data_IF_585169571106
#
_entry.id   IF_585169571106
#
_cell.length_a   1.000
_cell.length_b   1.000
_cell.length_c   1.000
_cell.angle_alpha   90.00
_cell.angle_beta   90.00
_cell.angle_gamma   90.00
#
_symmetry.space_group_name_H-M   'P 1'
#
loop_
_entity.id
_entity.type
_entity.pdbx_description
1 polymer ?
#
# COMPACT_ATOMS: atom_id res chain seq x y z
N UNK A 1 -3.08 -11.76 -35.26
CA UNK A 1 -3.02 -10.54 -34.41
C UNK A 1 -3.09 -9.09 -35.14
N UNK A 2 -3.07 -8.16 -34.42
CA UNK A 2 -3.27 -6.53 -34.98
C UNK A 2 -2.14 -5.91 -34.93
N UNK A 3 -1.21 -5.34 -36.06
CA UNK A 3 -0.46 -4.43 -35.73
C UNK A 3 -0.73 -3.11 -35.80
N UNK A 4 -0.40 -2.16 -34.38
CA UNK A 4 -0.93 -1.38 -33.85
C UNK A 4 0.08 -0.31 -34.70
N UNK A 5 0.20 0.70 -35.60
CA UNK A 5 1.30 1.16 -35.99
C UNK A 5 0.72 2.79 -36.18
N UNK A 6 2.20 4.01 -36.34
CA UNK A 6 1.77 5.27 -36.34
C UNK A 6 2.59 5.95 -37.39
N UNK A 7 1.91 5.79 -38.25
CA UNK A 7 3.08 6.70 -39.77
C UNK A 7 3.16 8.09 -38.85
N UNK A 8 4.25 8.72 -39.28
CA UNK A 8 4.87 10.18 -39.16
C UNK A 8 5.17 10.55 -40.81
N UNK A 9 4.92 11.63 -40.79
CA UNK A 9 5.35 12.35 -42.34
C UNK A 9 5.33 13.99 -42.46
N UNK A 10 5.95 14.34 -42.43
CA UNK A 10 6.00 15.67 -43.18
C UNK A 10 5.09 16.42 -44.23
N UNK A 11 4.07 17.38 -44.56
CA UNK A 11 3.29 17.24 -45.52
C UNK A 11 3.96 18.53 -46.44
N UNK A 12 3.52 18.92 -47.32
CA UNK A 12 4.06 19.66 -48.61
C UNK A 12 4.14 21.63 -47.41
N UNK A 13 3.29 21.39 -46.81
CA UNK A 13 3.56 22.68 -45.95
C UNK A 13 4.30 22.97 -44.69
N UNK A 14 5.03 21.63 -44.42
CA UNK A 14 6.15 21.78 -43.76
C UNK A 14 5.63 21.65 -42.38
N UNK A 15 4.55 21.05 -41.92
CA UNK A 15 4.06 20.31 -40.72
C UNK A 15 3.90 19.16 -40.94
N UNK A 16 4.94 18.85 -39.72
CA UNK A 16 4.58 17.37 -38.87
C UNK A 16 2.67 16.84 -38.60
N UNK A 17 2.55 15.40 -39.30
CA UNK A 17 1.47 14.93 -39.28
C UNK A 17 1.93 13.51 -38.93
N UNK A 18 0.50 13.02 -38.18
CA UNK A 18 0.62 11.40 -38.47
C UNK A 18 -0.59 10.95 -38.73
N UNK A 19 -0.51 9.23 -38.64
CA UNK A 19 -1.41 8.69 -39.23
C UNK A 19 -1.54 7.12 -38.23
N UNK A 20 -2.84 7.05 -37.58
CA UNK A 20 -2.63 5.81 -37.22
C UNK A 20 -2.95 4.50 -38.08
N UNK A 21 -2.73 3.12 -37.91
CA UNK A 21 -3.32 1.93 -38.75
C UNK A 21 -2.95 1.42 -38.20
N UNK A 22 -4.15 0.06 -38.40
CA UNK A 22 -4.43 -0.95 -37.72
C UNK A 22 -4.34 -2.07 -38.96
N UNK A 23 -3.41 -2.78 -38.76
CA UNK A 23 -3.25 -4.00 -39.72
C UNK A 23 -2.92 -5.32 -39.46
N UNK A 24 -4.44 -6.06 -39.65
CA UNK A 24 -4.91 -7.75 -38.74
C UNK A 24 -3.71 -8.51 -39.78
N UNK A 25 -3.36 -9.25 -39.28
CA UNK A 25 -2.24 -10.42 -39.49
C UNK A 25 -3.25 -12.16 -39.03
N UNK A 26 -2.60 -13.22 -40.06
CA UNK A 26 -2.59 -14.10 -39.17
C UNK A 26 -0.90 -15.08 -39.61
N UNK A 27 -1.14 -16.21 -39.07
CA UNK A 27 0.26 -16.94 -39.24
C UNK A 27 0.28 -18.51 -38.77
N UNK A 28 0.97 -19.25 -39.58
CA UNK A 28 0.72 -20.30 -38.91
C UNK A 28 2.21 -21.00 -38.56
N UNK A 29 2.37 -21.30 -37.30
CA UNK A 29 3.58 -21.94 -36.53
C UNK A 29 3.80 -23.47 -36.70
N UNK A 30 4.15 -24.28 -37.54
CA UNK A 30 4.63 -25.74 -37.51
C UNK A 30 5.60 -26.03 -36.21
N UNK A 31 4.73 -26.72 -35.24
CA UNK A 31 5.55 -27.20 -34.11
C UNK A 31 5.34 -28.62 -33.88
N UNK A 32 6.42 -29.28 -34.42
CA UNK A 32 6.36 -30.52 -34.74
C UNK A 32 6.14 -31.45 -33.39
N UNK A 33 5.26 -32.56 -33.46
CA UNK A 33 5.10 -32.87 -31.82
C UNK A 33 4.10 -32.36 -31.05
N UNK A 34 3.17 -31.21 -31.96
CA UNK A 34 2.13 -30.40 -30.80
C UNK A 34 1.18 -31.21 -30.76
N UNK A 35 0.20 -31.97 -30.03
CA UNK A 35 -1.20 -31.95 -30.36
C UNK A 35 -1.96 -31.29 -29.51
N UNK A 36 -3.39 -31.49 -29.78
CA UNK A 36 -4.67 -30.78 -28.82
C UNK A 36 -4.34 -31.07 -27.55
N UNK A 37 -4.79 -30.06 -26.31
CA UNK A 37 -4.36 -30.14 -25.03
C UNK A 37 -2.77 -30.02 -24.27
N UNK A 38 -2.12 -29.55 -25.51
CA UNK A 38 -0.86 -28.84 -25.03
C UNK A 38 -0.50 -27.76 -25.08
N UNK A 39 0.33 -27.26 -23.29
CA UNK A 39 0.22 -25.66 -23.06
C UNK A 39 1.36 -25.22 -24.03
N UNK A 40 0.86 -23.72 -24.52
CA UNK A 40 1.43 -23.12 -25.69
C UNK A 40 1.87 -21.42 -25.13
N UNK A 41 2.82 -21.71 -25.31
CA UNK A 41 3.44 -20.15 -25.26
C UNK A 41 4.01 -19.61 -26.40
N UNK A 42 3.71 -18.01 -26.60
CA UNK A 42 4.23 -17.57 -27.70
C UNK A 42 4.85 -16.35 -27.39
N UNK A 43 6.09 -15.83 -27.55
CA UNK A 43 6.50 -14.73 -27.98
C UNK A 43 6.40 -13.83 -29.15
N UNK A 44 6.52 -12.84 -29.68
CA UNK A 44 6.82 -12.00 -30.77
C UNK A 44 7.54 -10.83 -30.62
N UNK A 45 7.95 -10.19 -31.83
CA UNK A 45 8.84 -9.34 -31.86
C UNK A 45 9.01 -8.79 -33.05
N UNK A 46 8.41 -7.04 -33.49
CA UNK A 46 8.59 -6.74 -34.53
C UNK A 46 10.56 -6.48 -35.41
N UNK A 47 10.69 -7.38 -36.20
CA UNK A 47 12.07 -7.34 -36.42
C UNK A 47 12.86 -6.21 -37.27
N UNK A 48 11.54 -6.22 -38.27
CA UNK A 48 11.87 -5.01 -39.13
C UNK A 48 11.05 -4.05 -39.18
N UNK A 49 10.45 -2.78 -39.83
CA UNK A 49 9.93 -2.07 -40.26
C UNK A 49 10.75 -1.50 -41.61
N UNK A 50 10.19 -1.60 -42.66
CA UNK A 50 10.96 -0.70 -43.93
C UNK A 50 9.59 -0.32 -44.36
N UNK A 51 10.21 0.80 -45.30
CA UNK A 51 8.85 1.64 -45.57
C UNK A 51 9.24 2.52 -46.88
N UNK A 52 8.20 2.77 -47.77
CA UNK A 52 9.16 3.36 -49.04
C UNK A 52 8.07 4.53 -49.44
N UNK A 53 7.95 5.77 -50.16
CA UNK A 53 7.06 6.48 -50.40
C UNK A 53 6.61 6.32 -51.93
N UNK A 54 5.76 5.35 -52.54
CA UNK A 54 5.58 5.50 -53.82
C UNK A 54 5.15 6.55 -54.76
N UNK A 55 4.37 7.37 -53.77
CA UNK A 55 4.01 8.64 -54.79
C UNK A 55 3.59 9.69 -53.48
N UNK A 56 3.73 11.04 -53.40
CA UNK A 56 3.57 11.69 -52.84
C UNK A 56 2.51 12.06 -51.50
N UNK A 57 1.70 11.03 -51.79
CA UNK A 57 0.36 10.55 -50.72
C UNK A 57 0.28 9.12 -51.14
N UNK A 58 1.15 7.95 -51.62
CA UNK A 58 1.54 6.73 -51.30
C UNK A 58 2.27 5.96 -50.55
N UNK A 59 1.75 5.04 -49.42
CA UNK A 59 2.99 4.90 -48.60
C UNK A 59 3.18 2.92 -48.20
N UNK A 60 4.63 2.88 -48.85
CA UNK A 60 4.28 1.00 -49.20
C UNK A 60 5.44 0.92 -47.87
N UNK A 61 4.23 -0.26 -47.12
CA UNK A 61 5.15 -0.47 -45.54
C UNK A 61 5.25 -1.91 -45.70
N UNK A 62 6.13 -1.97 -45.21
CA UNK A 62 6.83 -3.95 -44.72
C UNK A 62 6.89 -4.01 -43.83
N UNK A 63 6.25 -4.65 -42.54
CA UNK A 63 6.43 -5.47 -41.05
C UNK A 63 6.98 -6.85 -41.10
N UNK A 64 8.40 -7.08 -40.75
CA UNK A 64 8.73 -8.81 -40.60
C UNK A 64 8.28 -8.94 -38.94
N UNK A 65 7.69 -9.62 -38.29
CA UNK A 65 7.66 -9.69 -37.23
C UNK A 65 8.27 -11.46 -36.91
N UNK A 66 8.91 -11.45 -36.12
CA UNK A 66 8.89 -12.85 -35.36
C UNK A 66 8.47 -13.12 -34.70
N UNK A 67 8.09 -14.66 -34.55
CA UNK A 67 7.42 -15.31 -33.52
C UNK A 67 8.37 -16.42 -33.44
N UNK A 68 8.75 -16.61 -31.76
CA UNK A 68 8.99 -18.13 -31.21
C UNK A 68 7.88 -18.21 -30.38
N UNK A 69 7.91 -19.76 -30.60
CA UNK A 69 6.03 -20.35 -29.87
C UNK A 69 7.12 -22.09 -29.27
N UNK A 70 6.59 -22.03 -28.06
CA UNK A 70 6.93 -23.47 -27.53
C UNK A 70 5.74 -23.77 -27.23
N UNK A 71 5.87 -25.24 -27.20
CA UNK A 71 4.72 -26.08 -26.69
C UNK A 71 5.02 -27.23 -25.92
N UNK A 72 4.30 -27.61 -24.89
CA UNK A 72 4.79 -27.71 -23.41
C UNK A 72 3.63 -28.72 -23.47
N UNK A 73 4.18 -29.76 -22.44
CA UNK A 73 2.97 -31.06 -22.04
C UNK A 73 3.41 -31.14 -20.19
N UNK A 74 2.33 -31.06 -19.30
CA UNK A 74 2.56 -31.57 -18.24
C UNK A 74 2.78 -33.04 -18.01
N UNK A 75 4.05 -33.49 -17.33
CA UNK A 75 4.24 -35.02 -17.61
C UNK A 75 4.63 -35.28 -16.02
N UNK A 76 4.43 -36.27 -15.29
CA UNK A 76 4.99 -37.05 -14.82
C UNK A 76 6.08 -38.05 -14.98
N UNK A 77 7.17 -38.01 -14.35
CA UNK A 77 8.19 -39.06 -14.89
C UNK A 77 9.30 -39.25 -13.52
N UNK A 78 9.60 -40.42 -13.63
CA UNK A 78 11.22 -40.25 -12.41
C UNK A 78 12.26 -40.21 -12.99
N UNK A 79 12.57 -38.76 -12.35
CA UNK A 79 13.99 -38.57 -12.65
C UNK A 79 14.89 -38.72 -12.02
N UNK A 80 16.58 -38.93 -12.31
CA UNK A 80 17.70 -38.66 -11.91
C UNK A 80 18.97 -37.59 -12.20
N UNK A 81 19.33 -36.95 -11.62
CA UNK A 81 20.19 -35.32 -11.93
C UNK A 81 21.36 -36.58 -12.77
N UNK A 82 21.47 -35.79 -14.60
CA UNK A 82 22.58 -36.27 -15.45
C UNK A 82 22.44 -35.55 -16.59
N UNK A 83 23.04 -35.92 -17.87
CA UNK A 83 23.67 -35.30 -18.90
C UNK A 83 22.19 -34.24 -19.65
N UNK A 84 20.96 -35.09 -19.07
CA UNK A 84 19.58 -34.36 -20.07
C UNK A 84 18.97 -33.09 -20.37
N UNK A 85 18.24 -32.84 -20.36
CA UNK A 85 17.71 -31.09 -20.76
C UNK A 85 17.25 -30.43 -19.23
N UNK A 86 17.78 -29.27 -19.74
CA UNK A 86 17.32 -28.33 -18.62
C UNK A 86 16.05 -28.41 -18.03
N UNK A 87 15.64 -28.76 -17.27
CA UNK A 87 14.15 -28.23 -16.49
C UNK A 87 13.83 -27.03 -15.19
N UNK A 88 13.61 -26.05 -15.26
CA UNK A 88 12.77 -25.81 -14.03
C UNK A 88 12.11 -26.74 -13.29
N UNK A 89 12.57 -26.65 -12.30
CA UNK A 89 11.98 -27.68 -11.15
C UNK A 89 11.78 -26.88 -9.27
N UNK A 90 10.86 -27.12 -8.72
CA UNK A 90 10.66 -26.78 -7.28
C UNK A 90 11.51 -27.58 -6.41
N UNK A 91 12.76 -27.65 -5.71
CA UNK A 91 13.45 -28.26 -4.90
C UNK A 91 13.27 -27.91 -3.84
N UNK A 92 12.72 -29.26 -3.16
CA UNK A 92 12.56 -28.68 -1.69
C UNK A 92 13.71 -28.64 -0.89
N UNK A 93 13.50 -27.75 -0.01
CA UNK A 93 14.61 -27.59 0.63
C UNK A 93 14.39 -28.16 1.95
N UNK A 94 13.19 -28.07 2.69
CA UNK A 94 12.91 -28.58 3.74
C UNK A 94 11.23 -28.66 3.77
N UNK A 95 10.58 -30.16 4.56
CA UNK A 95 9.17 -29.57 5.46
C UNK A 95 9.43 -30.29 6.82
N UNK A 96 8.53 -29.33 7.85
CA UNK A 96 8.30 -29.81 8.95
C UNK A 96 6.76 -29.47 9.66
N UNK A 97 6.54 -30.20 10.41
CA UNK A 97 5.14 -30.22 11.47
C UNK A 97 5.67 -29.96 12.65
N UNK A 98 4.92 -28.62 13.50
CA UNK A 98 4.79 -28.66 14.72
C UNK A 98 3.28 -28.42 15.12
N UNK A 99 3.09 -28.91 16.47
CA UNK A 99 1.56 -28.81 17.31
C UNK A 99 1.85 -27.31 18.24
N UNK A 100 0.46 -26.54 18.25
CA UNK A 100 0.40 -25.64 19.24
C UNK A 100 -0.54 -25.77 20.20
N UNK A 101 -0.63 -25.76 21.10
CA UNK A 101 -1.76 -25.65 22.53
C UNK A 101 -2.37 -24.04 22.31
N UNK A 102 -3.34 -23.70 21.85
CA UNK A 102 -3.79 -22.51 22.38
C UNK A 102 -4.97 -22.92 23.81
N UNK A 103 -4.69 -22.39 24.86
CA UNK A 103 -4.93 -22.69 26.29
C UNK A 103 -5.20 -21.22 26.43
N UNK A 104 -6.72 -21.24 26.57
CA UNK A 104 -7.52 -19.55 27.85
C UNK A 104 -8.50 -20.24 28.45
N UNK A 105 -8.80 -19.01 29.25
CA UNK A 105 -10.07 -19.06 29.99
C UNK A 105 -11.21 -18.18 29.41
N UNK A 106 -12.34 -18.53 29.26
CA UNK A 106 -13.46 -17.48 28.47
C UNK A 106 -14.46 -17.06 29.34
N UNK A 107 -14.91 -15.43 29.53
CA UNK A 107 -15.81 -15.53 30.27
C UNK A 107 -17.12 -15.51 29.48
N UNK A 108 -17.71 -16.75 29.52
CA UNK A 108 -19.13 -16.07 28.43
C UNK A 108 -20.39 -14.62 29.14
N UNK A 109 -20.94 -14.44 27.87
CA UNK A 109 -21.47 -13.36 28.15
C UNK A 109 -22.51 -13.28 29.17
N UNK A 110 -23.11 -14.61 29.40
CA UNK A 110 -24.14 -15.09 29.94
C UNK A 110 -23.78 -16.46 30.75
N UNK A 111 -24.37 -16.55 32.25
CA UNK A 111 -24.68 -17.73 32.95
C UNK A 111 -24.71 -19.18 31.59
N UNK A 112 -23.93 -20.03 31.80
CA UNK A 112 -24.45 -21.40 31.05
C UNK A 112 -24.69 -22.33 31.96
N UNK A 113 -26.09 -23.27 31.46
CA UNK A 113 -26.00 -25.13 32.20
C UNK A 113 -25.01 -25.42 31.20
N UNK A 114 -24.71 -25.63 30.38
CA UNK A 114 -23.38 -25.92 29.24
C UNK A 114 -23.14 -25.47 27.92
N UNK A 115 -22.02 -25.55 27.62
CA UNK A 115 -21.14 -25.62 26.42
C UNK A 115 -21.89 -26.66 25.82
N UNK A 116 -22.51 -26.47 24.35
CA UNK A 116 -23.01 -27.41 23.01
C UNK A 116 -21.59 -27.71 22.56
N UNK A 117 -21.17 -26.61 22.20
CA UNK A 117 -19.60 -26.74 20.63
C UNK A 117 -19.52 -25.92 20.43
N UNK A 118 -17.92 -26.06 20.23
CA UNK A 118 -17.14 -24.65 19.67
C UNK A 118 -16.58 -24.77 18.49
N UNK A 119 -17.12 -24.39 17.55
CA UNK A 119 -16.63 -24.10 16.10
C UNK A 119 -15.42 -23.32 15.68
N UNK A 120 -14.39 -23.89 14.96
CA UNK A 120 -13.13 -23.46 15.24
C UNK A 120 -12.83 -23.35 13.72
N UNK A 121 -12.30 -22.29 12.92
CA UNK A 121 -11.02 -22.39 12.27
C UNK A 121 -10.31 -21.35 11.70
N UNK A 122 -8.96 -21.90 11.27
CA UNK A 122 -7.77 -20.86 11.25
C UNK A 122 -8.04 -20.47 9.85
N UNK A 123 -7.54 -18.87 9.89
CA UNK A 123 -8.17 -18.12 9.19
C UNK A 123 -6.43 -17.00 9.41
N UNK A 124 -6.48 -16.15 7.72
CA UNK A 124 -5.47 -14.93 8.10
C UNK A 124 -4.02 -15.29 7.73
N UNK A 125 -3.68 -16.85 7.66
CA UNK A 125 -2.68 -17.52 7.45
C UNK A 125 -1.05 -17.35 6.91
N UNK A 126 -0.18 -16.77 7.27
CA UNK A 126 0.88 -16.14 6.56
C UNK A 126 2.48 -16.61 6.79
N UNK A 127 2.98 -16.75 6.75
CA UNK A 127 4.20 -16.93 6.31
C UNK A 127 5.78 -17.04 5.65
N UNK A 128 6.48 -16.57 6.31
CA UNK A 128 8.04 -16.17 5.68
C UNK A 128 9.16 -17.18 5.91
N UNK A 129 9.76 -17.55 4.74
CA UNK A 129 11.21 -18.22 5.36
C UNK A 129 11.96 -16.89 5.93
N UNK A 130 12.69 -17.54 7.06
CA UNK A 130 13.93 -16.75 7.37
C UNK A 130 15.30 -18.32 7.49
N UNK A 131 16.14 -17.59 7.66
CA UNK A 131 17.48 -18.60 8.21
C UNK A 131 17.14 -19.57 8.94
N UNK A 132 16.85 -20.78 8.07
CA UNK A 132 16.82 -22.37 8.80
C UNK A 132 15.41 -22.02 9.55
N UNK A 133 14.60 -21.12 9.53
CA UNK A 133 13.21 -21.07 10.21
C UNK A 133 12.21 -20.86 9.15
N UNK A 134 11.10 -21.05 9.44
CA UNK A 134 9.68 -20.87 8.46
C UNK A 134 8.69 -19.72 9.78
N UNK A 135 8.62 -18.79 9.83
CA UNK A 135 7.77 -18.04 10.49
C UNK A 135 6.16 -18.40 10.10
N UNK A 136 5.23 -18.31 11.20
CA UNK A 136 3.85 -19.06 10.72
C UNK A 136 2.86 -17.73 11.42
N UNK A 137 2.44 -17.02 11.09
CA UNK A 137 1.04 -16.30 11.70
C UNK A 137 -0.20 -16.80 11.43
N UNK A 138 -1.50 -16.76 12.07
CA UNK A 138 -2.46 -16.29 11.71
C UNK A 138 -3.51 -16.33 12.97
N UNK A 139 -5.16 -16.78 12.69
CA UNK A 139 -5.81 -16.14 13.68
C UNK A 139 -6.65 -17.45 14.10
N UNK A 140 -6.92 -17.87 15.14
CA UNK A 140 -7.87 -19.18 15.15
C UNK A 140 -9.13 -18.18 15.90
N UNK A 141 -9.90 -18.27 15.02
CA UNK A 141 -11.68 -18.11 14.78
C UNK A 141 -12.04 -18.92 15.67
N UNK A 142 -13.23 -18.81 16.39
CA UNK A 142 -14.07 -19.50 17.67
C UNK A 142 -15.45 -19.31 17.09
N UNK A 143 -16.36 -19.97 17.59
CA UNK A 143 -17.69 -19.65 17.76
C UNK A 143 -18.54 -20.57 18.98
N UNK A 144 -18.28 -20.40 19.81
CA UNK A 144 -18.90 -20.67 20.92
C UNK A 144 -20.28 -20.61 20.95
N UNK A 145 -21.09 -22.28 21.27
CA UNK A 145 -22.41 -22.44 21.05
C UNK A 145 -22.60 -22.85 22.60
N UNK A 146 -23.31 -22.28 23.33
CA UNK A 146 -23.94 -22.68 24.66
C UNK A 146 -25.33 -22.44 25.49
N UNK A 147 -25.94 -22.88 26.11
CA UNK A 147 -27.09 -23.18 26.39
C UNK A 147 -27.08 -22.46 28.10
N UNK A 148 -28.03 -21.18 28.11
CA UNK A 148 -28.04 -20.23 29.05
C UNK A 148 -28.84 -21.42 30.22
N UNK A 149 -28.89 -20.19 31.48
CA UNK A 149 -29.82 -20.61 32.66
C UNK A 149 -31.29 -20.62 31.98
N UNK A 150 -31.52 -19.63 31.44
CA UNK A 150 -32.77 -19.67 30.75
C UNK A 150 -33.72 -20.73 29.89
N UNK A 151 -32.77 -21.80 29.01
CA UNK A 151 -32.53 -22.53 28.58
C UNK A 151 -32.50 -22.00 27.18
N UNK A 152 -32.12 -20.92 26.86
CA UNK A 152 -31.93 -20.64 25.26
C UNK A 152 -30.75 -20.59 24.49
N UNK A 153 -30.34 -20.87 23.41
CA UNK A 153 -29.09 -21.32 23.23
C UNK A 153 -28.25 -19.98 22.60
N UNK A 154 -27.16 -19.54 22.97
CA UNK A 154 -26.47 -18.59 23.18
C UNK A 154 -24.94 -18.79 21.46
N UNK A 155 -24.71 -18.08 21.14
CA UNK A 155 -23.17 -17.61 20.71
C UNK A 155 -22.39 -16.92 20.92
N UNK A 156 -21.04 -17.00 21.09
CA UNK A 156 -20.20 -16.14 21.34
C UNK A 156 -18.42 -16.48 20.28
N UNK A 157 -18.83 -15.47 20.16
CA UNK A 157 -17.66 -15.23 19.39
C UNK A 157 -15.92 -14.85 19.84
N UNK A 158 -15.01 -15.50 19.22
CA UNK A 158 -13.57 -15.38 19.78
C UNK A 158 -12.43 -15.35 18.75
N UNK A 159 -11.57 -14.77 18.60
CA UNK A 159 -10.44 -14.44 17.92
C UNK A 159 -9.07 -14.30 18.40
N UNK A 160 -8.38 -15.59 18.12
CA UNK A 160 -7.28 -15.95 19.13
C UNK A 160 -6.05 -15.51 17.89
N UNK A 161 -4.80 -15.08 18.13
CA UNK A 161 -3.47 -14.78 17.55
C UNK A 161 -2.38 -15.97 17.42
N UNK A 162 -2.42 -16.42 16.79
CA UNK A 162 -0.97 -17.48 17.10
C UNK A 162 0.24 -16.99 16.41
N UNK A 163 1.08 -17.38 16.91
CA UNK A 163 2.54 -17.13 16.01
C UNK A 163 3.23 -18.18 16.44
N UNK A 164 4.47 -19.17 15.30
CA UNK A 164 5.01 -20.32 15.56
C UNK A 164 6.41 -20.05 14.99
N UNK A 165 7.31 -21.06 15.00
CA UNK A 165 8.88 -20.85 14.33
C UNK A 165 8.65 -22.60 14.13
N UNK A 166 8.59 -22.86 12.84
CA UNK A 166 9.30 -24.45 12.12
C UNK A 166 10.38 -24.10 11.65
N UNK A 167 11.51 -25.47 12.50
CA UNK A 167 12.82 -25.22 12.24
C UNK A 167 12.88 -25.97 10.95
N UNK A 168 13.09 -25.40 9.98
CA UNK A 168 13.28 -25.85 8.97
C UNK A 168 14.95 -26.01 8.14
N UNK A 169 16.14 -26.79 8.25
CA UNK A 169 17.15 -26.21 7.57
C UNK A 169 17.19 -26.02 6.68
N UNK A 170 18.34 -25.04 5.92
CA UNK A 170 18.85 -24.89 4.53
C UNK A 170 17.71 -23.55 4.02
N UNK A 171 16.48 -22.83 4.71
CA UNK A 171 15.46 -22.21 4.45
C UNK A 171 16.41 -20.62 4.35
N UNK A 172 16.05 -19.78 3.37
CA UNK A 172 16.39 -18.38 3.71
C UNK A 172 15.39 -17.61 3.11
N UNK A 173 15.43 -16.43 3.39
CA UNK A 173 14.52 -14.95 2.75
C UNK A 173 14.37 -15.05 1.10
N UNK A 174 12.77 -15.37 1.26
CA UNK A 174 12.50 -14.92 -0.38
C UNK A 174 12.28 -16.20 -0.86
N UNK A 175 12.59 -17.72 -0.39
CA UNK A 175 11.87 -18.91 -0.60
C UNK A 175 10.19 -19.18 -0.55
N UNK A 176 10.02 -20.27 -1.44
CA UNK A 176 8.38 -20.22 -1.71
C UNK A 176 7.88 -21.06 -0.09
N UNK A 177 7.18 -20.54 0.52
CA UNK A 177 6.37 -21.57 1.91
C UNK A 177 4.85 -21.72 1.21
N UNK A 178 4.66 -23.18 1.60
CA UNK A 178 3.56 -23.43 0.86
C UNK A 178 3.07 -24.15 2.72
N UNK A 179 2.12 -23.72 3.30
CA UNK A 179 1.51 -23.69 4.45
C UNK A 179 0.12 -24.88 4.63
N UNK A 180 -0.04 -25.72 5.13
CA UNK A 180 -1.28 -26.66 5.78
C UNK A 180 -1.80 -26.14 7.28
N UNK A 181 -2.14 -25.46 8.03
CA UNK A 181 -3.08 -25.69 8.95
C UNK A 181 -4.02 -26.05 9.58
N UNK A 182 -3.99 -27.00 10.52
CA UNK A 182 -5.14 -27.68 10.95
C UNK A 182 -5.58 -27.58 12.22
N UNK A 183 -7.25 -28.02 12.64
CA UNK A 183 -7.31 -27.74 14.24
C UNK A 183 -7.39 -29.15 14.58
N UNK A 184 -6.61 -30.43 15.52
CA UNK A 184 -6.73 -31.51 15.30
C UNK A 184 -7.65 -31.63 16.40
N UNK A 185 -7.60 -30.60 17.77
CA UNK A 185 -8.66 -30.82 19.04
C UNK A 185 -9.00 -29.89 19.65
N UNK A 186 -9.97 -30.01 20.10
CA UNK A 186 -10.64 -28.60 20.55
C UNK A 186 -11.25 -29.50 22.40
N UNK A 187 -10.72 -29.41 23.41
CA UNK A 187 -11.12 -29.75 24.35
C UNK A 187 -11.81 -28.30 25.57
N UNK A 188 -12.51 -28.97 25.84
CA UNK A 188 -13.30 -27.36 26.82
C UNK A 188 -13.89 -28.13 27.62
N UNK A 189 -14.36 -27.25 28.96
CA UNK A 189 -14.81 -27.68 30.28
C UNK A 189 -15.32 -26.11 30.71
N UNK A 190 -16.76 -26.01 30.58
CA UNK A 190 -17.74 -25.31 31.93
C UNK A 190 -17.40 -25.59 32.88
N UNK A 191 -16.92 -24.32 33.53
CA UNK A 191 -16.23 -24.62 35.22
C UNK A 191 -17.35 -24.07 36.22
N UNK A 192 -17.51 -22.94 36.60
CA UNK A 192 -18.45 -22.36 36.97
C UNK A 192 -19.43 -21.06 36.60
N UNK A 193 -20.58 -21.43 36.63
CA UNK A 193 -21.55 -20.18 35.93
C UNK A 193 -20.98 -19.58 34.20
N UNK A 194 -20.49 -18.98 34.07
CA UNK A 194 -19.94 -18.52 32.94
C UNK A 194 -18.34 -18.55 32.49
N UNK A 195 -17.52 -19.38 33.51
CA UNK A 195 -16.17 -19.68 33.03
C UNK A 195 -16.26 -20.81 32.11
N UNK A 196 -15.71 -20.58 30.79
CA UNK A 196 -15.22 -21.93 29.58
C UNK A 196 -13.67 -21.99 29.74
N UNK A 197 -13.42 -22.74 30.32
CA UNK A 197 -11.66 -23.38 30.17
C UNK A 197 -11.42 -23.81 28.70
N UNK A 198 -10.66 -24.13 27.95
CA UNK A 198 -10.09 -24.27 26.33
C UNK A 198 -9.05 -24.64 26.14
N UNK A 199 -9.07 -25.84 25.16
CA UNK A 199 -7.53 -26.06 24.67
C UNK A 199 -7.96 -26.13 23.25
N UNK A 200 -7.31 -25.53 22.76
CA UNK A 200 -7.32 -25.59 21.20
C UNK A 200 -5.81 -26.54 20.75
N UNK A 201 -5.81 -27.39 20.34
CA UNK A 201 -4.23 -28.25 19.32
C UNK A 201 -4.55 -27.79 17.79
N UNK A 202 -3.73 -27.16 17.36
CA UNK A 202 -3.48 -26.78 15.92
C UNK A 202 -2.47 -27.43 15.40
N UNK A 203 -2.25 -28.58 13.99
CA UNK A 203 -0.70 -28.92 14.01
C UNK A 203 -0.94 -27.91 12.65
N UNK A 204 0.49 -27.42 12.38
CA UNK A 204 0.84 -26.69 11.46
C UNK A 204 1.96 -27.25 10.77
N UNK A 205 1.78 -27.60 9.49
CA UNK A 205 3.01 -28.12 8.21
C UNK A 205 3.12 -27.13 7.50
N UNK A 206 4.26 -27.20 6.90
CA UNK A 206 5.39 -26.20 6.17
C UNK A 206 5.96 -27.28 5.42
N UNK A 207 5.96 -26.84 4.10
CA UNK A 207 7.23 -26.80 2.73
C UNK A 207 7.48 -25.85 2.07
N UNK A 208 8.83 -26.15 2.20
CA UNK A 208 9.56 -24.79 1.46
C UNK A 208 10.28 -25.37 -0.04
N UNK A 209 10.33 -24.66 -0.85
CA UNK A 209 10.48 -24.70 -1.75
C UNK A 209 11.40 -23.61 -2.65
N UNK A 210 12.55 -23.83 -3.05
CA UNK A 210 12.99 -23.01 -4.37
C UNK A 210 12.98 -23.60 -6.04
N UNK A 211 13.16 -22.50 -7.04
CA UNK A 211 13.38 -22.68 -7.98
C UNK A 211 14.33 -23.07 -8.30
N UNK A 212 14.78 -24.40 -9.04
CA UNK A 212 16.08 -24.07 -9.68
C UNK A 212 16.13 -25.02 -11.57
N UNK A 213 17.08 -24.80 -11.96
CA UNK A 213 17.30 -25.18 -12.74
C UNK A 213 18.57 -26.13 -12.92
N UNK A 214 17.43 -27.60 -13.44
CA UNK A 214 18.25 -29.34 -13.03
C UNK A 214 18.52 -29.45 -14.42
N UNK A 215 20.02 -30.32 -15.11
CA UNK A 215 20.00 -31.24 -15.82
C UNK A 215 18.95 -32.68 -15.95
N UNK A 216 18.17 -33.27 -16.07
CA UNK A 216 17.72 -33.98 -15.56
C UNK A 216 17.48 -35.16 -16.52
N UNK A 217 17.99 -36.70 -16.33
CA UNK A 217 17.66 -38.19 -17.22
C UNK A 217 16.68 -38.67 -16.56
N UNK A 218 15.97 -38.88 -17.47
CA UNK A 218 14.82 -40.11 -16.83
C UNK A 218 15.90 -41.50 -16.37
N UNK A 219 15.15 -42.19 -14.91
CA UNK A 219 15.70 -42.70 -14.47
C UNK A 219 14.90 -43.60 -13.24
N UNK A 220 15.27 -43.97 -12.28
CA UNK A 220 14.09 -45.06 -11.46
C UNK A 220 14.10 -44.11 -9.67
N UNK A 221 14.61 -42.41 -10.06
CA UNK A 221 14.21 -41.57 -8.84
C UNK A 221 12.79 -41.22 -8.81
N UNK A 222 12.74 -40.28 -7.86
CA UNK A 222 11.50 -40.03 -7.42
C UNK A 222 10.56 -39.20 -8.69
N UNK A 223 8.78 -39.79 -8.84
CA UNK A 223 7.85 -39.14 -9.92
C UNK A 223 8.02 -37.41 -9.57
N UNK A 224 8.18 -36.99 -10.57
CA UNK A 224 8.25 -35.43 -10.59
C UNK A 224 7.40 -34.90 -11.60
N UNK A 225 6.67 -33.95 -11.26
CA UNK A 225 5.44 -32.84 -12.25
C UNK A 225 6.67 -31.75 -13.21
N UNK A 226 6.53 -32.09 -14.37
CA UNK A 226 7.43 -31.90 -14.80
C UNK A 226 6.77 -30.88 -16.24
N UNK A 227 7.37 -29.68 -16.49
CA UNK A 227 6.79 -29.39 -18.07
C UNK A 227 7.77 -29.85 -19.08
N UNK A 228 7.39 -30.88 -20.06
CA UNK A 228 8.23 -31.00 -21.10
C UNK A 228 7.89 -30.09 -22.34
N UNK A 229 9.17 -29.89 -22.70
CA UNK A 229 9.07 -29.05 -24.16
C UNK A 229 9.11 -30.05 -25.03
N UNK A 230 7.80 -30.10 -25.99
CA UNK A 230 7.49 -31.11 -27.17
C UNK A 230 7.79 -30.40 -28.34
N UNK A 231 7.69 -29.22 -28.64
CA UNK A 231 8.86 -28.45 -29.62
C UNK A 231 8.73 -27.51 -29.56
N UNK A 232 9.70 -26.26 -30.48
CA UNK A 232 9.74 -25.11 -30.18
C UNK A 232 10.02 -24.74 -31.99
N UNK A 233 9.52 -23.32 -32.15
CA UNK A 233 9.80 -23.03 -33.63
C UNK A 233 9.79 -21.61 -33.47
N UNK A 234 10.58 -21.26 -34.52
CA UNK A 234 10.28 -19.39 -35.72
C UNK A 234 9.78 -19.38 -36.36
N UNK A 235 8.90 -18.89 -36.55
CA UNK A 235 8.29 -18.32 -37.63
C UNK A 235 8.63 -16.62 -38.80
N UNK A 236 8.43 -16.42 -39.43
CA UNK A 236 8.16 -14.83 -39.42
C UNK A 236 7.07 -14.45 -40.82
N UNK A 237 6.61 -13.31 -40.57
CA UNK A 237 5.68 -12.45 -41.58
C UNK A 237 5.73 -12.10 -41.65
N UNK A 238 5.62 -11.58 -42.74
CA UNK A 238 5.98 -10.18 -44.06
C UNK A 238 4.56 -9.79 -44.05
N UNK A 239 4.20 -8.33 -43.14
CA UNK A 239 3.08 -8.11 -43.46
C UNK A 239 3.57 -6.46 -44.42
N UNK A 240 2.89 -6.52 -45.76
CA UNK A 240 2.87 -5.66 -46.87
C UNK A 240 1.58 -5.08 -46.75
N UNK A 241 1.89 -3.66 -46.79
CA UNK A 241 0.49 -2.70 -47.30
C UNK A 241 0.90 -1.34 -47.78
N UNK A 242 -0.10 -1.22 -49.13
CA UNK A 242 0.24 0.66 -49.43
C UNK A 242 -0.57 0.90 -49.05
N UNK A 243 -1.03 2.35 -48.31
CA UNK A 243 -1.77 3.46 -47.19
C UNK A 243 -1.57 4.42 -48.30
N UNK A 244 -2.68 5.31 -48.38
CA UNK A 244 -2.74 6.38 -49.10
C UNK A 244 -2.37 7.82 -47.44
N UNK A 245 -1.65 8.46 -47.65
CA UNK A 245 -1.74 9.75 -46.70
C UNK A 245 -2.60 10.44 -46.96
N UNK A 246 -3.21 10.87 -45.87
CA UNK A 246 -4.43 11.27 -45.55
C UNK A 246 -3.97 12.72 -45.13
N UNK A 247 -4.16 13.93 -45.60
CA UNK A 247 -3.54 14.90 -45.14
C UNK A 247 -5.37 16.10 -45.24
N UNK A 248 -5.59 16.02 -43.72
CA UNK A 248 -6.59 17.26 -43.46
C UNK A 248 -6.54 18.26 -43.65
N UNK A 249 -7.98 19.09 -43.81
CA UNK A 249 -7.60 20.60 -43.93
C UNK A 249 -7.05 21.26 -43.00
N UNK A 250 -6.20 22.79 -43.17
CA UNK A 250 -6.21 23.16 -41.65
C UNK A 250 -7.17 23.69 -41.12
N UNK A 251 -7.03 23.48 -39.47
CA UNK A 251 -8.52 24.14 -38.64
C UNK A 251 -7.98 25.62 -38.90
N UNK A 252 -9.04 26.59 -38.91
CA UNK A 252 -8.66 28.00 -38.36
C UNK A 252 -7.77 28.22 -36.89
N UNK A 253 -7.34 29.07 -36.88
CA UNK A 253 -6.37 29.58 -35.73
C UNK A 253 -6.99 29.35 -34.54
N UNK A 254 -6.82 28.31 -33.29
CA UNK A 254 -7.35 28.39 -32.22
C UNK A 254 -7.08 29.51 -31.49
N UNK A 255 -8.22 30.12 -30.54
CA UNK A 255 -8.06 31.00 -29.69
C UNK A 255 -6.59 31.40 -28.83
N UNK A 256 -6.00 32.24 -28.32
CA UNK A 256 -4.99 32.43 -27.59
C UNK A 256 -4.98 31.33 -25.99
N UNK A 257 -4.45 30.60 -25.59
CA UNK A 257 -4.57 30.00 -24.57
C UNK A 257 -4.36 31.32 -23.23
N UNK A 258 -5.32 30.89 -22.63
CA UNK A 258 -6.20 31.72 -21.40
C UNK A 258 -5.26 30.62 -20.29
N UNK A 259 -4.21 30.73 -19.45
CA UNK A 259 -3.52 30.36 -18.09
C UNK A 259 -4.24 31.55 -17.07
N UNK A 260 -4.70 30.82 -15.71
CA UNK A 260 -4.67 31.11 -14.55
C UNK A 260 -3.24 30.68 -14.08
N UNK A 261 -2.67 32.20 -13.06
CA UNK A 261 -1.50 32.10 -11.91
C UNK A 261 -1.59 32.36 -10.72
N UNK A 262 -1.17 32.06 -9.96
CA UNK A 262 -0.65 32.43 -8.58
C UNK A 262 0.61 32.56 -7.42
N UNK A 263 1.02 33.40 -7.27
CA UNK A 263 2.26 33.25 -6.42
C UNK A 263 1.66 32.79 -5.08
N UNK A 264 2.73 31.64 -5.06
CA UNK A 264 2.08 31.20 -3.36
C UNK A 264 3.53 31.28 -2.59
N UNK A 265 3.40 31.65 -1.21
CA UNK A 265 4.52 32.27 -0.45
C UNK A 265 4.69 30.95 0.08
N UNK A 266 5.79 30.29 0.31
CA UNK A 266 6.03 28.84 1.42
C UNK A 266 7.35 29.84 2.15
N UNK A 267 6.59 29.52 3.46
CA UNK A 267 7.46 30.30 3.90
C UNK A 267 8.78 29.25 4.25
N UNK A 268 9.95 30.31 4.42
CA UNK A 268 11.23 28.72 4.56
C UNK A 268 11.35 28.27 6.36
N UNK A 269 11.41 26.70 6.26
CA UNK A 269 12.15 26.51 7.81
C UNK A 269 13.89 26.74 8.09
N UNK A 270 14.12 27.31 8.79
CA UNK A 270 14.92 27.75 8.89
C UNK A 270 15.61 26.27 10.21
N UNK A 271 14.63 25.86 11.14
CA UNK A 271 14.99 24.68 12.14
C UNK A 271 13.37 24.00 12.50
N UNK A 272 13.97 22.51 12.73
CA UNK A 272 12.39 21.39 12.94
C UNK A 272 13.41 20.92 14.17
N UNK A 273 12.47 21.30 15.47
CA UNK A 273 12.93 20.48 16.67
C UNK A 273 11.87 19.69 16.79
N UNK A 274 12.65 18.54 17.22
CA UNK A 274 11.03 17.65 17.91
C UNK A 274 12.24 16.82 18.97
N UNK A 275 11.26 16.85 19.96
CA UNK A 275 11.61 16.34 20.90
C UNK A 275 10.48 15.29 21.87
N UNK A 276 10.50 13.77 22.56
CA UNK A 276 9.64 13.41 23.19
C UNK A 276 9.13 13.67 24.74
N UNK A 277 8.08 13.41 24.80
CA UNK A 277 7.77 14.46 26.72
C UNK A 277 7.03 13.18 27.16
N UNK A 278 7.59 12.79 28.38
CA UNK A 278 6.92 12.07 29.27
C UNK A 278 5.91 12.80 30.48
N UNK A 279 4.66 12.71 30.60
CA UNK A 279 3.76 13.06 32.03
C UNK A 279 3.61 12.02 32.42
N UNK A 280 3.95 11.63 33.53
CA UNK A 280 3.34 11.37 34.81
C UNK A 280 2.31 11.79 35.34
N UNK A 281 0.93 11.03 35.39
CA UNK A 281 -0.73 11.40 35.39
C UNK A 281 -1.04 10.50 36.56
N UNK A 282 -1.45 10.43 37.63
CA UNK A 282 -2.81 9.79 38.59
C UNK A 282 -3.84 10.35 39.05
N UNK A 283 -4.48 9.64 38.14
CA UNK A 283 -6.42 9.79 38.62
C UNK A 283 -6.74 8.69 39.49
N UNK A 284 -7.79 9.31 40.16
CA UNK A 284 -8.79 9.08 41.00
C UNK A 284 -9.83 8.56 40.22
N UNK A 285 -10.35 7.10 40.38
CA UNK A 285 -11.49 7.02 39.68
C UNK A 285 -12.59 6.96 40.77
N UNK A 286 -13.98 7.78 40.48
CA UNK A 286 -14.81 8.26 41.29
C UNK A 286 -15.47 6.37 41.94
N UNK A 287 -15.48 5.63 41.50
CA UNK A 287 -15.63 4.33 41.76
C UNK A 287 -14.69 3.33 41.57
N UNK A 288 -14.68 2.23 42.31
CA UNK A 288 -13.49 1.44 42.08
C UNK A 288 -13.97 0.77 40.75
N UNK A 289 -12.74 0.30 39.91
CA UNK A 289 -12.96 -0.18 38.36
C UNK A 289 -12.43 -1.66 38.96
N UNK A 290 -13.24 -2.47 37.82
CA UNK A 290 -12.55 -4.09 37.21
C UNK A 290 -11.21 -3.59 36.59
N UNK A 291 -12.03 -3.31 35.44
CA UNK A 291 -10.82 -3.15 33.94
C UNK A 291 -10.74 -1.81 33.97
N UNK A 292 -10.10 -1.48 33.04
CA UNK A 292 -9.86 -0.27 32.12
C UNK A 292 -10.01 -1.14 30.56
N UNK A 293 -11.23 -0.27 30.21
CA UNK A 293 -11.34 -0.57 28.64
C UNK A 293 -10.51 0.02 27.17
N UNK A 294 -10.57 1.48 27.81
CA UNK A 294 -9.67 2.32 26.92
C UNK A 294 -9.27 3.88 27.98
N UNK A 295 -8.29 4.25 27.22
CA UNK A 295 -7.86 5.82 27.89
C UNK A 295 -7.13 6.53 26.34
N UNK A 296 -8.09 7.70 26.28
CA UNK A 296 -7.85 8.18 24.84
C UNK A 296 -7.44 9.69 25.18
N UNK A 297 -6.98 10.34 24.28
CA UNK A 297 -6.81 12.11 24.67
C UNK A 297 -6.92 12.49 23.24
N UNK A 298 -6.52 13.93 23.63
CA UNK A 298 -6.77 15.12 22.22
C UNK A 298 -5.50 16.37 23.11
N UNK A 299 -5.11 16.57 21.90
CA UNK A 299 -4.36 17.83 22.11
C UNK A 299 -5.07 19.51 22.36
N UNK A 300 -5.21 20.29 23.19
CA UNK A 300 -6.14 21.16 23.56
C UNK A 300 -5.34 22.45 23.67
N UNK A 301 -5.04 23.68 23.43
CA UNK A 301 -4.93 25.15 23.74
C UNK A 301 -3.08 24.80 23.46
N UNK A 302 -2.41 24.18 22.39
CA UNK A 302 -1.03 24.26 22.22
C UNK A 302 -0.62 25.72 21.87
N UNK A 303 0.81 26.01 22.85
CA UNK A 303 1.41 27.76 22.77
C UNK A 303 2.58 27.34 22.75
N UNK A 304 3.06 27.79 21.65
CA UNK A 304 4.43 27.86 21.82
C UNK A 304 5.22 29.14 21.89
N UNK A 305 6.04 29.80 23.21
CA UNK A 305 7.12 30.95 23.03
C UNK A 305 8.27 30.33 23.46
N UNK A 306 9.05 31.21 22.46
CA UNK A 306 10.63 31.49 22.70
C UNK A 306 10.91 32.25 23.80
N UNK A 307 11.96 31.51 24.45
CA UNK A 307 12.53 31.62 25.57
C UNK A 307 13.94 31.61 25.42
N UNK A 308 14.74 32.20 26.53
CA UNK A 308 16.30 32.32 26.36
C UNK A 308 16.33 30.76 25.67
N UNK A 309 17.27 30.54 24.87
CA UNK A 309 17.81 29.23 24.25
C UNK A 309 16.35 28.05 24.37
N UNK A 310 15.46 28.06 23.99
CA UNK A 310 14.56 27.08 24.54
C UNK A 310 13.17 28.02 23.76
N UNK A 311 12.31 27.03 23.47
CA UNK A 311 10.72 27.29 22.55
C UNK A 311 10.12 26.70 24.04
N UNK A 312 9.14 27.06 24.82
CA UNK A 312 8.40 26.79 26.03
C UNK A 312 6.72 26.63 25.31
N UNK A 313 6.71 24.89 25.39
CA UNK A 313 5.62 24.42 24.86
C UNK A 313 4.66 24.59 25.80
N UNK A 314 3.70 24.89 25.92
CA UNK A 314 2.23 24.55 27.09
C UNK A 314 0.92 23.91 26.47
N UNK A 315 0.38 23.32 26.93
CA UNK A 315 -1.07 23.07 26.30
C UNK A 315 -1.73 21.84 27.37
N UNK A 316 -2.82 21.36 27.08
CA UNK A 316 -3.64 20.16 27.83
C UNK A 316 -3.83 19.04 26.66
N UNK A 317 -3.86 18.31 27.86
CA UNK A 317 -4.08 16.91 27.21
C UNK A 317 -5.57 16.60 27.89
N UNK A 318 -6.63 16.78 26.64
CA UNK A 318 -7.85 16.49 27.11
C UNK A 318 -8.46 15.14 27.20
N UNK A 319 -8.38 14.08 28.15
CA UNK A 319 -8.56 12.62 28.68
C UNK A 319 -9.93 12.12 28.71
N UNK A 320 -9.85 11.26 27.92
CA UNK A 320 -11.40 10.51 28.31
C UNK A 320 -11.09 8.76 28.50
N UNK A 321 -11.27 8.44 29.96
CA UNK A 321 -10.77 6.77 30.60
C UNK A 321 -12.20 6.10 30.63
N UNK A 322 -12.31 5.76 29.44
CA UNK A 322 -13.50 4.34 29.71
C UNK A 322 -13.65 3.07 30.46
N UNK A 323 -13.64 2.63 31.95
CA UNK A 323 -13.58 1.47 32.56
C UNK A 323 -14.85 1.02 32.86
N UNK A 324 -14.69 -0.21 33.28
CA UNK A 324 -15.96 -1.15 33.83
C UNK A 324 -15.60 -1.30 35.83
N UNK A 325 -16.66 -0.58 36.45
CA UNK A 325 -17.49 -1.11 37.59
C UNK A 325 -17.33 -1.80 38.32
N UNK A 326 -17.43 -2.02 39.37
CA UNK A 326 -17.52 -3.04 40.20
C UNK A 326 -18.92 -4.17 40.06
N UNK A 327 -19.87 -3.18 39.15
CA UNK A 327 -21.29 -3.78 39.05
C UNK A 327 -21.25 -3.94 37.55
N UNK A 328 -20.43 -3.79 36.65
CA UNK A 328 -20.22 -3.93 35.63
C UNK A 328 -20.83 -2.95 34.66
N UNK A 329 -20.90 -1.92 35.07
CA UNK A 329 -21.28 -1.11 34.36
C UNK A 329 -19.81 -0.40 33.71
N UNK A 330 -20.20 -0.21 32.37
CA UNK A 330 -19.18 0.87 31.30
C UNK A 330 -19.44 2.51 32.08
N UNK A 331 -18.28 3.11 32.72
CA UNK A 331 -18.02 4.38 32.63
C UNK A 331 -17.09 5.06 32.00
N UNK A 332 -17.26 6.72 31.81
CA UNK A 332 -16.40 7.33 31.12
C UNK A 332 -15.76 8.81 33.09
N UNK A 333 -14.84 8.85 32.63
CA UNK A 333 -13.95 9.77 33.18
C UNK A 333 -13.45 10.63 32.65
N UNK A 334 -13.35 12.16 32.28
CA UNK A 334 -12.98 13.12 31.43
C UNK A 334 -11.62 13.61 32.47
N UNK A 335 -11.16 13.83 32.24
CA UNK A 335 -9.51 14.57 32.87
C UNK A 335 -8.92 15.62 31.95
N UNK A 336 -8.54 16.71 32.42
CA UNK A 336 -7.85 17.73 31.56
C UNK A 336 -6.22 17.60 32.87
N UNK A 337 -5.26 16.96 31.31
CA UNK A 337 -3.63 16.94 31.83
C UNK A 337 -2.54 18.20 31.12
N UNK A 338 -2.82 19.18 32.21
CA UNK A 338 -1.77 20.14 31.80
C UNK A 338 -0.01 20.33 31.33
N UNK A 339 0.51 20.21 30.45
CA UNK A 339 2.00 19.94 30.38
C UNK A 339 2.41 21.45 29.75
N UNK A 340 4.11 21.17 30.01
CA UNK A 340 4.55 22.29 29.66
C UNK A 340 5.92 21.88 29.47
N UNK A 341 6.95 22.39 28.28
CA UNK A 341 7.83 21.31 28.38
C UNK A 341 8.91 22.64 27.44
N UNK A 342 10.20 22.57 27.73
CA UNK A 342 11.22 23.17 27.21
C UNK A 342 12.11 22.73 25.74
N UNK A 343 11.70 22.95 24.80
CA UNK A 343 12.23 22.42 23.37
C UNK A 343 13.79 23.09 23.00
N UNK A 344 14.93 22.17 23.43
CA UNK A 344 16.19 23.23 23.18
C UNK A 344 16.59 23.76 21.65
N UNK A 345 16.58 24.75 21.76
CA UNK A 345 16.73 25.73 20.42
C UNK A 345 17.57 27.02 20.94
N UNK A 346 19.12 26.99 20.97
CA UNK A 346 19.52 27.89 20.59
C UNK A 346 20.19 28.73 19.21
N UNK A 347 19.77 30.12 20.08
CA UNK A 347 20.47 30.87 18.75
C UNK A 347 19.36 31.47 17.99
N UNK A 348 18.09 31.30 18.39
CA UNK A 348 16.68 31.82 17.52
C UNK A 348 16.44 32.67 18.18
N UNK A 349 16.29 34.29 17.37
CA UNK A 349 15.76 35.48 17.77
C UNK A 349 14.58 35.25 18.43
N UNK A 350 14.33 36.27 19.54
CA UNK A 350 12.64 36.63 19.88
C UNK A 350 11.97 37.24 19.04
N UNK A 351 11.33 36.56 18.79
CA UNK A 351 9.74 37.09 17.80
C UNK A 351 10.15 36.42 16.44
N UNK A 352 10.63 35.12 16.47
CA UNK A 352 10.87 34.50 15.15
C UNK A 352 9.52 33.66 15.12
N UNK A 353 8.50 33.51 14.08
CA UNK A 353 7.45 32.39 14.02
C UNK A 353 7.37 31.54 13.98
N UNK A 354 6.75 30.81 15.03
CA UNK A 354 7.36 29.10 15.38
C UNK A 354 5.28 28.59 15.17
N UNK A 355 5.83 27.88 14.68
CA UNK A 355 4.37 27.04 14.44
C UNK A 355 4.98 25.23 15.58
N UNK A 356 3.73 25.60 15.85
CA UNK A 356 3.65 23.90 17.04
C UNK A 356 2.94 22.80 16.97
N UNK A 357 3.42 21.62 16.88
CA UNK A 357 2.32 20.51 16.86
C UNK A 357 3.12 19.32 17.81
N UNK A 358 1.82 18.79 18.34
CA UNK A 358 2.12 17.82 19.40
C UNK A 358 1.29 17.04 19.02
N UNK A 359 1.58 15.62 19.16
CA UNK A 359 1.09 13.97 19.06
C UNK A 359 1.04 13.29 20.45
N UNK A 360 0.24 13.25 20.50
CA UNK A 360 -0.07 11.52 21.44
C UNK A 360 0.65 10.18 20.83
N UNK A 361 1.79 9.77 21.57
CA UNK A 361 2.04 8.69 20.71
C UNK A 361 1.83 7.10 21.52
N UNK A 362 1.50 7.35 22.23
CA UNK A 362 1.06 6.59 23.80
C UNK A 362 0.77 7.35 25.29
N UNK A 363 -0.25 6.49 25.67
CA UNK A 363 -0.53 6.54 26.99
C UNK A 363 -1.12 5.09 27.65
N UNK A 364 0.20 4.59 28.24
CA UNK A 364 0.65 3.58 29.26
C UNK A 364 -0.22 3.94 30.73
N UNK A 365 -0.59 3.22 31.09
CA UNK A 365 -1.43 2.95 32.54
C UNK A 365 -1.27 1.45 33.14
N UNK A 366 -1.58 1.67 34.48
CA UNK A 366 -1.73 0.47 35.20
C UNK A 366 -2.50 1.23 36.20
N UNK A 367 -3.92 0.24 37.04
CA UNK A 367 -4.88 0.22 38.08
C UNK A 367 -3.99 -0.02 39.35
N UNK A 368 -4.35 1.09 40.28
CA UNK A 368 -4.12 0.08 41.64
C UNK A 368 -4.65 -1.03 42.08
N UNK A 369 -4.16 -1.93 43.36
CA UNK A 369 -4.96 -3.17 43.16
C UNK A 369 -6.51 -2.82 44.15
N UNK A 370 -6.52 -1.82 44.59
CA UNK A 370 -8.07 -1.48 45.19
C UNK A 370 -9.18 -0.77 43.79
N UNK A 371 -8.53 -0.99 42.56
CA UNK A 371 -9.13 -0.60 41.54
C UNK A 371 -9.78 1.20 41.24
N UNK A 372 -9.01 2.14 42.41
CA UNK A 372 -9.29 3.34 42.57
C UNK A 372 -8.39 4.43 41.59
N UNK A 373 -7.02 4.05 41.75
CA UNK A 373 -6.20 5.02 41.23
C UNK A 373 -5.51 4.76 40.17
N UNK A 374 -5.83 5.17 38.80
CA UNK A 374 -4.93 4.53 37.72
C UNK A 374 -3.73 5.95 37.50
N UNK A 375 -2.53 4.88 37.40
CA UNK A 375 -0.97 5.48 37.08
C UNK A 375 -0.85 5.73 35.55
N UNK A 376 -0.90 6.75 35.40
CA UNK A 376 -0.92 6.89 33.84
C UNK A 376 0.62 7.33 33.31
N UNK A 377 1.38 7.03 32.57
CA UNK A 377 2.45 7.39 31.42
C UNK A 377 2.31 7.95 30.17
N UNK A 378 1.83 9.32 29.75
CA UNK A 378 1.70 9.56 28.56
C UNK A 378 2.87 10.66 28.37
N UNK A 379 3.04 9.54 26.56
CA UNK A 379 4.25 9.77 26.00
C UNK A 379 3.94 11.36 24.78
N UNK A 380 4.64 12.08 24.60
CA UNK A 380 4.35 12.88 23.47
C UNK A 380 5.06 13.26 22.96
N UNK A 381 5.10 13.26 21.62
CA UNK A 381 6.24 14.19 20.15
C UNK A 381 5.78 15.46 20.08
N UNK A 382 6.23 16.15 20.86
CA UNK A 382 6.70 17.74 20.24
C UNK A 382 6.93 18.00 19.05
N UNK A 383 6.67 19.12 18.17
CA UNK A 383 7.69 19.48 17.24
C UNK A 383 6.93 21.02 17.20
N UNK A 384 8.19 21.92 16.61
CA UNK A 384 8.79 22.85 16.47
C UNK A 384 9.15 23.49 15.82
N UNK A 385 8.75 24.28 14.65
CA UNK A 385 8.83 24.22 13.56
C UNK A 385 9.29 26.28 13.51
N UNK A 386 10.70 26.54 13.14
CA UNK A 386 10.69 28.12 12.96
C UNK A 386 10.98 28.19 11.45
N UNK A 387 10.02 29.12 11.72
CA UNK A 387 10.08 29.64 10.44
C UNK A 387 11.13 30.86 10.14
N UNK A 388 11.93 30.60 8.73
CA UNK A 388 12.93 31.56 7.80
C UNK A 388 11.99 32.59 7.67
N UNK A 389 12.97 33.89 7.89
CA UNK A 389 12.45 35.27 6.85
C UNK A 389 12.42 34.98 5.82
N UNK A 390 13.33 34.11 5.33
CA UNK A 390 13.14 34.06 3.52
C UNK A 390 12.32 33.20 3.55
N UNK A 391 11.58 33.57 2.66
CA UNK A 391 10.38 32.73 2.02
C UNK A 391 10.47 32.74 0.25
N UNK A 392 10.27 31.52 -0.11
CA UNK A 392 9.83 31.61 -1.35
C UNK A 392 8.76 31.65 -1.56
N UNK A 393 8.75 32.41 -3.30
CA UNK A 393 7.61 32.62 -4.22
C UNK A 393 7.43 31.53 -5.60
N UNK A 394 6.65 30.96 -5.25
CA UNK A 394 6.28 30.01 -6.40
C UNK A 394 5.01 30.26 -7.33
N UNK A 395 5.22 30.48 -8.34
CA UNK A 395 4.00 30.53 -9.65
C UNK A 395 3.56 29.33 -9.90
N UNK A 396 2.18 29.45 -9.61
CA UNK A 396 1.82 27.71 -9.79
C UNK A 396 0.42 28.13 -10.94
N UNK A 397 0.12 27.14 -11.89
CA UNK A 397 -0.94 27.13 -12.90
C UNK A 397 -2.09 26.91 -11.65
N UNK A 398 -3.25 27.65 -12.19
CA UNK A 398 -4.58 27.17 -11.50
C UNK A 398 -5.11 26.98 -12.13
N UNK A 399 -5.45 27.37 -13.77
CA UNK A 399 -6.48 27.35 -14.62
C UNK A 399 -5.54 26.97 -16.09
N UNK A 400 -6.21 26.06 -17.00
CA UNK A 400 -5.66 25.83 -18.06
C UNK A 400 -6.98 25.99 -19.29
N UNK A 401 -7.03 27.17 -20.06
CA UNK A 401 -8.19 27.41 -21.17
C UNK A 401 -7.21 27.55 -22.21
N UNK A 402 -7.43 25.86 -22.72
CA UNK A 402 -6.94 25.56 -24.50
C UNK A 402 -7.51 24.36 -24.93
N UNK A 403 -8.23 24.80 -26.32
CA UNK A 403 -8.87 23.64 -27.03
C UNK A 403 -8.58 22.20 -26.47
N UNK A 404 -9.46 21.48 -25.89
CA UNK A 404 -8.59 19.88 -26.13
C UNK A 404 -8.51 19.24 -24.83
N UNK A 405 -7.81 20.19 -23.98
CA UNK A 405 -6.51 20.25 -23.05
C UNK A 405 -7.77 19.80 -21.64
N UNK A 406 -7.26 18.46 -21.07
CA UNK A 406 -8.00 18.11 -19.98
C UNK A 406 -6.60 18.26 -18.59
N UNK A 407 -7.56 19.20 -17.71
CA UNK A 407 -6.04 19.34 -16.06
C UNK A 407 -6.96 18.51 -15.29
N UNK A 408 -5.84 18.05 -14.34
CA UNK A 408 -6.20 17.34 -12.98
C UNK A 408 -5.76 18.33 -12.01
N UNK A 409 -7.00 18.79 -11.31
CA UNK A 409 -6.60 19.87 -9.97
C UNK A 409 -6.89 19.11 -8.53
N UNK A 410 -6.21 20.15 -7.91
CA UNK A 410 -6.39 20.00 -6.09
C UNK A 410 -6.61 20.91 -5.60
N UNK A 411 -7.80 20.77 -4.98
CA UNK A 411 -8.15 22.18 -4.24
C UNK A 411 -7.29 22.04 -2.97
N UNK A 412 -6.55 23.27 -2.59
CA UNK A 412 -5.62 23.40 -1.09
C UNK A 412 -6.03 24.84 -0.60
N UNK A 413 -5.41 24.65 0.70
CA UNK A 413 -4.94 25.83 1.59
C UNK A 413 -3.58 26.66 1.72
N UNK A 414 -3.51 27.69 0.93
CA UNK A 414 -2.09 28.21 0.77
C UNK A 414 -1.95 29.50 0.90
N UNK A 415 -0.43 30.13 1.47
CA UNK A 415 -0.46 31.60 1.60
C UNK A 415 -0.28 31.92 0.06
N UNK A 416 -0.63 33.01 -0.33
CA UNK A 416 -1.58 33.28 -1.87
C UNK A 416 -1.21 35.06 -1.55
N UNK A 417 0.22 35.46 -2.64
CA UNK A 417 0.40 36.97 -2.41
C UNK A 417 -0.56 37.72 -3.08
N UNK A 418 -0.97 38.19 -2.17
CA UNK A 418 -2.03 39.35 -2.98
C UNK A 418 -1.52 41.06 -2.83
N UNK A 419 -1.38 41.85 -3.48
CA UNK A 419 -1.05 43.18 -3.16
C UNK A 419 0.63 43.49 -2.16
N UNK A 420 1.40 42.39 -2.74
CA UNK A 420 2.69 41.99 -1.95
C UNK A 420 2.73 41.83 -0.08
N UNK A 421 0.88 41.27 0.31
CA UNK A 421 0.88 40.67 1.15
C UNK A 421 0.40 38.89 1.48
N UNK A 422 1.47 38.36 1.90
CA UNK A 422 0.62 36.97 2.33
C UNK A 422 -0.80 36.88 2.67
N UNK A 423 -1.97 36.26 2.20
CA UNK A 423 -3.10 36.06 2.35
C UNK A 423 -2.98 34.27 2.26
N UNK A 424 -3.97 33.65 3.68
CA UNK A 424 -4.30 32.76 3.43
C UNK A 424 -5.55 32.36 2.83
N UNK A 425 -5.41 31.74 2.13
CA UNK A 425 -6.60 31.41 0.83
C UNK A 425 -7.00 30.31 0.55
N UNK A 426 -8.52 29.52 0.24
CA UNK A 426 -8.27 28.28 -0.36
C UNK A 426 -8.80 28.49 -1.99
N UNK A 427 -7.84 28.09 -2.80
CA UNK A 427 -7.52 28.16 -4.52
C UNK A 427 -7.45 26.56 -4.95
N UNK A 428 -7.72 26.56 -6.03
CA UNK A 428 -7.41 24.97 -6.75
C UNK A 428 -6.31 25.34 -7.64
N UNK A 429 -4.98 23.98 -7.73
CA UNK A 429 -4.12 23.95 -8.10
C UNK A 429 -4.04 23.41 -9.06
N UNK A 430 -3.57 23.21 -10.90
CA UNK A 430 -3.36 22.25 -11.53
C UNK A 430 -2.19 21.24 -10.79
N UNK A 431 -2.47 20.17 -10.99
CA UNK A 431 -1.27 18.76 -10.48
C UNK A 431 -1.00 18.19 -11.99
N UNK A 432 -1.74 18.22 -12.80
CA UNK A 432 -1.39 17.65 -14.63
C UNK A 432 -2.01 18.22 -15.30
N UNK A 433 -1.46 18.60 -16.37
CA UNK A 433 -2.38 18.45 -17.99
C UNK A 433 -2.12 17.91 -18.99
N UNK A 434 -3.25 17.70 -19.75
CA UNK A 434 -3.02 16.54 -21.27
C UNK A 434 -3.87 16.91 -22.20
N UNK A 435 -3.81 17.15 -23.52
CA UNK A 435 -4.27 16.78 -24.34
C UNK A 435 -3.78 18.02 -25.66
N UNK A 436 -3.99 17.76 -26.60
CA UNK A 436 -3.54 18.58 -28.22
C UNK A 436 -2.95 19.44 -27.79
N UNK A 437 -1.86 20.40 -28.63
CA UNK A 437 -1.02 21.09 -28.11
C UNK A 437 0.10 21.28 -26.47
N UNK A 438 -0.20 20.66 -25.71
CA UNK A 438 0.43 20.35 -24.46
C UNK A 438 1.90 19.89 -25.05
N UNK A 439 2.50 20.73 -25.32
CA UNK A 439 4.04 19.90 -25.74
C UNK A 439 5.15 19.65 -24.31
N UNK A 440 5.13 20.78 -23.16
CA UNK A 440 5.65 20.07 -22.02
C UNK A 440 5.21 20.45 -21.10
N UNK A 441 5.34 20.17 -19.35
CA UNK A 441 4.62 20.69 -18.51
C UNK A 441 5.85 20.70 -17.80
N UNK A 442 6.33 22.31 -16.46
CA UNK A 442 7.05 22.16 -15.21
C UNK A 442 6.48 21.63 -14.02
N UNK A 443 6.82 20.96 -13.16
CA UNK A 443 6.43 20.55 -11.96
C UNK A 443 7.29 21.26 -11.10
N UNK A 444 7.19 21.39 -9.55
CA UNK A 444 7.66 21.52 -8.54
C UNK A 444 6.71 20.70 -7.20
N UNK A 445 7.46 20.44 -6.26
CA UNK A 445 6.76 19.92 -5.06
C UNK A 445 6.58 20.69 -4.73
N UNK A 446 5.74 21.15 -3.44
CA UNK A 446 5.75 22.49 -3.03
C UNK A 446 5.07 21.73 -2.13
N UNK A 447 4.71 22.11 -0.06
CA UNK A 447 4.05 21.76 0.78
C UNK A 447 2.83 22.41 0.74
N UNK A 448 1.26 21.77 1.09
CA UNK A 448 0.15 22.85 0.43
C UNK A 448 -0.37 21.84 1.70
N UNK A 449 -1.24 22.93 2.24
CA UNK A 449 -2.40 22.04 3.20
C UNK A 449 -3.71 21.98 1.80
N UNK A 450 -4.23 20.22 2.01
CA UNK A 450 -4.88 20.09 0.85
C UNK A 450 -6.80 19.62 1.70
N UNK A 451 -7.17 20.66 1.13
CA UNK A 451 -8.47 20.53 1.57
C UNK A 451 -9.55 18.91 1.79
N UNK A 452 -9.77 18.96 2.94
CA UNK A 452 -10.68 17.66 2.84
C UNK A 452 -9.74 16.80 3.24
N UNK A 453 -8.54 16.47 3.60
CA UNK A 453 -7.72 15.03 3.76
C UNK A 453 -7.27 14.41 4.45
N UNK A 454 -8.35 15.27 5.24
CA UNK A 454 -7.73 14.78 7.14
C UNK A 454 -6.59 15.03 7.76
N UNK A 455 -5.74 15.50 6.91
CA UNK A 455 -4.25 16.14 7.42
C UNK A 455 -4.43 17.55 7.77
N UNK A 456 -4.27 18.19 8.89
CA UNK A 456 -4.57 19.73 8.80
C UNK A 456 -2.83 20.06 8.27
N UNK A 457 -2.05 19.58 8.37
CA UNK A 457 -0.86 20.08 7.82
C UNK A 457 -0.32 19.94 6.59
N UNK A 458 0.42 21.20 6.00
CA UNK A 458 0.91 20.81 4.75
C UNK A 458 1.67 19.75 4.28
N UNK A 459 1.24 19.26 3.16
CA UNK A 459 2.19 17.96 2.77
C UNK A 459 2.80 18.09 1.27
N UNK A 460 3.54 17.47 1.03
CA UNK A 460 4.29 17.81 -0.36
C UNK A 460 3.35 17.24 -1.55
N UNK A 461 2.86 18.76 -2.16
CA UNK A 461 2.41 18.59 -3.14
C UNK A 461 2.77 18.88 -5.04
N UNK A 462 2.54 17.85 -5.61
CA UNK A 462 3.35 18.33 -6.99
C UNK A 462 2.29 19.17 -7.80
N UNK A 463 3.26 20.13 -8.37
CA UNK A 463 2.04 21.49 -8.69
C UNK A 463 3.03 21.65 -10.54
N UNK A 464 1.66 21.98 -11.20
CA UNK A 464 2.40 22.48 -12.40
C UNK A 464 2.54 24.27 -11.95
N UNK A 465 3.61 24.38 -12.42
CA UNK A 465 4.37 25.74 -12.22
C UNK A 465 4.35 26.74 -13.71
N UNK A 466 4.63 25.95 -14.91
CA UNK A 466 4.95 26.23 -16.12
C UNK A 466 4.07 24.96 -17.19
N UNK A 467 3.72 25.61 -17.93
CA UNK A 467 2.89 25.05 -19.13
C UNK A 467 3.09 25.56 -20.89
N UNK A 468 4.03 24.38 -21.38
CA UNK A 468 4.10 24.80 -22.59
C UNK A 468 3.23 24.30 -23.76
N UNK A 469 2.55 25.25 -24.65
CA UNK A 469 1.70 25.15 -25.51
C UNK A 469 2.03 25.37 -26.85
N UNK A 470 1.74 24.53 -27.66
CA UNK A 470 1.69 24.53 -29.40
C UNK A 470 0.87 24.92 -29.58
N UNK A 471 0.61 25.23 -31.46
CA UNK A 471 -0.20 25.18 -32.41
C UNK A 471 -0.89 23.78 -31.96
N UNK A 472 -2.31 23.95 -32.52
CA UNK A 472 -3.96 22.78 -32.82
C UNK A 472 -3.51 21.90 -34.24
N UNK A 473 -2.51 20.95 -33.85
CA UNK A 473 -2.29 20.82 -35.46
C UNK A 473 -3.36 19.89 -35.55
#
# INVERSE_FOLDING_TARGET
GVIHKQIFFVDTSGLERHQAEDVPFSTFVDVPGAVAGMNVQIHSEIETVLFELLTQTELLQKVVIQFFVKVTQSVQIRVTEGTGPLFKLAEVIGENSEQILSESNVILERPAIKVREIVARIQDVIAKAILNKVIVQGILHKQVFYIGTDNVEYHQAEDIPFSLFLDIPGTIAGMDVRINAIIEHIMFDLLEGNLLHQKVVIQVFAKVTREVQLRIATGQGPLVKVEQVIGENVTQVLVRRVVPIIIPPVPPTPPPAVLGTVSIVIPGVEAVITQQVLIENAVTLPVPAIKIRAVTGTILNLVGQIVPDAILVTGTVNKSVDFVDVANTVRNLQENVPFSALLPAAGIAPGTPVEISAEIENISFSLSNNGRVLNQVIVLQLTATVMSTESQVVEVITSVEFPGVQTTELLVRALVLRNSVPQLEELTVVTNAVGPGVLAIQKQVIPLDVVNDGNPNPVPVEVVTDITLGPLT
#
